data_IF_614507363500
#
_entry.id   IF_614507363500
#
_cell.length_a   1.000
_cell.length_b   1.000
_cell.length_c   1.000
_cell.angle_alpha   90.00
_cell.angle_beta   90.00
_cell.angle_gamma   90.00
#
_symmetry.space_group_name_H-M   'P 1'
#
loop_
_entity.id
_entity.type
_entity.pdbx_description
1 polymer ?
#
# COMPACT_ATOMS: atom_id res chain seq x y z
N UNK A 1 -1.44 -20.40 -11.85
CA UNK A 1 -1.08 -19.21 -11.20
C UNK A 1 -2.36 -18.29 -10.47
N UNK A 2 -2.26 -17.89 -9.64
CA UNK A 2 -3.09 -17.20 -9.25
C UNK A 2 -3.53 -15.71 -9.81
N UNK A 3 -5.15 -15.42 -9.88
CA UNK A 3 -5.86 -15.27 -10.40
C UNK A 3 -5.87 -13.80 -10.11
N UNK A 4 -6.14 -12.36 -11.00
CA UNK A 4 -5.97 -10.76 -10.43
C UNK A 4 -6.98 -11.01 -8.68
N UNK A 5 -8.16 -11.75 -9.12
CA UNK A 5 -9.03 -11.76 -7.87
C UNK A 5 -8.74 -12.35 -6.26
N UNK A 6 -8.03 -13.76 -7.03
CA UNK A 6 -7.37 -14.75 -5.74
C UNK A 6 -6.37 -13.45 -5.02
N UNK A 7 -5.14 -13.18 -6.09
CA UNK A 7 -4.26 -12.02 -5.01
C UNK A 7 -4.85 -10.60 -4.46
N UNK A 8 -5.77 -9.88 -4.83
CA UNK A 8 -6.26 -8.78 -4.71
C UNK A 8 -7.78 -8.61 -3.60
N UNK A 9 -8.29 -9.96 -3.66
CA UNK A 9 -9.41 -9.74 -2.77
C UNK A 9 -9.66 -11.62 -2.81
N UNK A 10 -10.04 -11.75 -1.48
CA UNK A 10 -10.17 -13.39 -1.48
C UNK A 10 -12.26 -13.39 -1.67
N UNK A 11 -12.26 -14.89 -2.14
CA UNK A 11 -13.81 -15.21 -2.86
C UNK A 11 -14.56 -14.61 -1.47
N UNK A 12 -15.89 -14.60 -2.13
CA UNK A 12 -16.74 -14.24 -1.38
C UNK A 12 -17.25 -15.23 -0.61
N UNK A 13 -17.54 -16.33 -0.82
CA UNK A 13 -18.32 -17.89 -0.40
C UNK A 13 -16.78 -18.30 0.68
N UNK A 14 -15.45 -17.36 1.09
CA UNK A 14 -14.42 -18.18 2.15
C UNK A 14 -15.02 -17.72 3.33
N UNK A 15 -15.39 -19.17 3.98
CA UNK A 15 -16.15 -18.74 5.21
C UNK A 15 -15.40 -17.70 6.51
N UNK A 16 -14.16 -17.60 6.60
CA UNK A 16 -12.88 -16.95 7.74
C UNK A 16 -12.56 -15.89 6.74
N UNK A 17 -13.31 -14.90 6.19
CA UNK A 17 -12.94 -14.28 5.32
C UNK A 17 -12.20 -12.83 5.77
N UNK A 18 -10.75 -13.42 5.45
CA UNK A 18 -9.50 -12.11 5.79
C UNK A 18 -8.98 -11.38 4.65
N UNK A 19 -8.25 -10.29 4.54
CA UNK A 19 -7.72 -9.59 3.32
C UNK A 19 -6.85 -10.59 2.59
N UNK A 20 -6.84 -10.36 1.25
CA UNK A 20 -6.15 -11.10 0.20
C UNK A 20 -4.61 -10.20 0.80
N UNK A 21 -3.54 -11.09 0.99
CA UNK A 21 -2.18 -10.49 1.09
C UNK A 21 -0.91 -10.77 -0.51
N UNK A 22 -0.58 -9.89 -1.01
CA UNK A 22 0.52 -9.86 -1.69
C UNK A 22 1.40 -9.22 -1.58
N UNK A 23 3.07 -9.10 -1.84
CA UNK A 23 3.96 -7.98 -1.76
C UNK A 23 3.79 -6.96 -3.01
N UNK A 24 4.51 -5.79 -2.76
CA UNK A 24 4.47 -4.66 -3.25
C UNK A 24 6.06 -4.41 -3.42
N UNK A 25 6.01 -4.08 -4.64
CA UNK A 25 7.52 -4.06 -4.93
C UNK A 25 7.49 -1.96 -5.33
N UNK A 26 8.63 -1.44 -4.47
CA UNK A 26 8.86 -0.01 -4.37
C UNK A 26 9.94 -0.55 -5.51
N UNK A 27 9.61 0.60 -7.03
CA UNK A 27 9.62 0.63 -8.27
C UNK A 27 10.96 2.19 -8.00
N UNK A 28 10.83 2.96 -6.90
CA UNK A 28 11.41 4.40 -7.06
C UNK A 28 11.85 4.56 -5.74
N UNK A 29 13.25 4.92 -5.76
CA UNK A 29 13.99 4.96 -4.20
C UNK A 29 13.60 6.55 -3.90
N UNK A 30 13.72 7.35 -5.01
CA UNK A 30 13.92 8.88 -4.43
C UNK A 30 11.98 9.23 -3.86
N UNK A 31 11.42 8.42 -3.35
CA UNK A 31 10.30 8.82 -3.06
C UNK A 31 9.75 8.46 -1.49
N UNK A 32 8.40 8.47 -1.16
CA UNK A 32 7.81 8.90 0.09
C UNK A 32 7.76 7.54 0.64
N UNK A 33 7.13 6.72 -0.79
CA UNK A 33 6.94 5.48 -0.63
C UNK A 33 8.36 5.01 -0.20
N UNK A 34 8.90 5.18 -0.73
CA UNK A 34 10.55 4.26 -0.01
C UNK A 34 11.20 4.71 1.36
N UNK A 35 10.84 5.81 1.08
CA UNK A 35 11.19 6.68 2.92
C UNK A 35 10.57 5.66 3.86
N UNK A 36 9.01 5.59 4.24
CA UNK A 36 8.09 5.02 4.62
C UNK A 36 8.11 3.52 5.01
N UNK A 37 8.88 2.97 4.09
CA UNK A 37 8.68 1.36 3.97
C UNK A 37 10.29 1.01 4.43
N UNK A 38 11.30 1.61 3.92
CA UNK A 38 12.75 1.66 4.06
C UNK A 38 13.63 0.49 3.68
N UNK A 39 12.54 -0.20 2.36
CA UNK A 39 13.27 -1.34 1.56
C UNK A 39 12.43 -0.93 0.73
N UNK A 40 12.93 -1.83 -0.30
CA UNK A 40 12.57 -1.77 -1.68
C UNK A 40 11.38 -2.77 -2.17
N UNK A 41 10.79 -3.72 -0.71
CA UNK A 41 9.63 -4.10 -0.81
C UNK A 41 8.78 -4.34 0.46
N UNK A 42 7.83 -4.56 0.23
CA UNK A 42 6.69 -4.46 1.60
C UNK A 42 6.06 -5.99 1.53
N UNK A 43 5.64 -6.48 2.49
CA UNK A 43 5.32 -8.32 2.47
C UNK A 43 4.11 -7.93 3.17
N UNK A 44 3.04 -8.72 2.50
CA UNK A 44 1.81 -9.64 3.06
C UNK A 44 0.37 -8.34 3.70
N UNK A 45 1.07 -7.19 2.23
CA UNK A 45 -0.02 -6.01 2.28
C UNK A 45 -1.12 -6.27 2.60
N UNK A 46 -2.12 -6.21 2.96
CA UNK A 46 -3.44 -5.91 2.90
C UNK A 46 -4.59 -5.42 1.97
N UNK A 47 -5.10 -6.88 0.86
CA UNK A 47 -5.16 -6.12 -0.09
C UNK A 47 -6.96 -6.77 -0.21
N UNK A 48 -7.60 -5.53 -0.92
CA UNK A 48 -9.51 -5.37 -1.35
C UNK A 48 -9.31 -4.97 -2.23
N UNK A 49 -9.69 -5.39 -3.58
CA UNK A 49 -10.29 -4.65 -4.48
C UNK A 49 -10.53 -5.32 -5.98
N UNK A 50 -11.12 -4.82 -6.70
CA UNK A 50 -11.69 -6.09 -8.09
C UNK A 50 -11.32 -4.89 -8.78
N UNK A 51 -10.47 -3.33 -8.86
CA UNK A 51 -10.23 -2.74 -10.14
C UNK A 51 -8.90 -2.43 -9.93
N UNK A 52 -8.25 -2.11 -10.60
CA UNK A 52 -6.79 -1.40 -10.51
C UNK A 52 -6.43 -0.77 -11.64
N UNK A 53 -5.58 0.02 -11.23
CA UNK A 53 -4.69 1.17 -12.08
C UNK A 53 -3.63 0.34 -13.00
N UNK A 54 -3.27 -0.02 -14.22
CA UNK A 54 -2.05 -0.57 -14.92
C UNK A 54 -1.24 0.28 -15.09
N UNK A 55 -1.39 1.85 -15.48
CA UNK A 55 -0.67 2.50 -15.85
C UNK A 55 -0.81 4.17 -15.55
N UNK A 56 0.02 5.22 -15.31
CA UNK A 56 -0.65 6.72 -15.24
C UNK A 56 0.35 7.69 -16.57
N UNK A 57 -0.40 8.41 -17.24
CA UNK A 57 0.00 9.12 -18.16
C UNK A 57 0.80 10.40 -17.57
N UNK A 58 1.82 10.71 -18.36
CA UNK A 58 2.81 11.73 -17.70
C UNK A 58 1.34 13.68 -17.63
N UNK A 59 0.94 13.73 -18.05
CA UNK A 59 -0.07 14.79 -17.97
C UNK A 59 -0.67 14.93 -16.68
N UNK A 60 -0.80 13.41 -15.51
CA UNK A 60 -1.78 13.54 -15.06
C UNK A 60 -0.78 14.07 -13.78
N UNK A 61 0.45 14.21 -13.86
CA UNK A 61 1.35 14.93 -12.77
C UNK A 61 2.22 13.73 -11.60
N UNK A 62 1.35 12.54 -11.87
CA UNK A 62 1.62 11.44 -11.09
C UNK A 62 2.68 10.18 -11.53
N UNK A 63 3.53 10.08 -10.19
CA UNK A 63 4.44 8.76 -10.63
C UNK A 63 4.46 7.94 -10.10
N UNK A 64 4.16 6.79 -10.66
CA UNK A 64 4.16 5.40 -9.98
C UNK A 64 5.32 5.13 -9.26
N UNK A 65 4.82 4.84 -8.24
CA UNK A 65 6.49 4.44 -6.89
C UNK A 65 6.46 2.99 -6.31
N UNK A 66 5.40 2.50 -6.60
CA UNK A 66 5.06 0.66 -6.66
C UNK A 66 4.16 -0.14 -7.67
N UNK A 67 4.52 -1.13 -7.11
CA UNK A 67 3.74 -2.27 -7.90
C UNK A 67 3.51 -3.48 -7.52
N UNK A 68 2.46 -4.19 -8.05
CA UNK A 68 2.51 -5.91 -8.38
C UNK A 68 2.41 -6.38 -9.43
N UNK A 69 2.89 -7.64 -9.98
CA UNK A 69 3.13 -8.19 -10.70
C UNK A 69 2.31 -9.35 -11.01
N UNK A 70 0.65 -9.58 -11.34
CA UNK A 70 0.34 -10.29 -11.69
C UNK A 70 0.10 -11.68 -12.65
N UNK A 71 0.25 -12.75 -13.21
CA UNK A 71 0.30 -12.97 -14.78
C UNK A 71 0.95 -12.77 -15.37
N UNK A 72 2.13 -11.91 -14.86
CA UNK A 72 2.67 -10.95 -15.86
C UNK A 72 2.40 -9.50 -16.25
N UNK A 73 0.76 -9.31 -15.51
CA UNK A 73 0.43 -8.02 -15.81
C UNK A 73 1.10 -7.48 -14.18
N UNK A 74 1.34 -5.62 -14.80
CA UNK A 74 1.79 -4.64 -13.22
C UNK A 74 0.34 -4.05 -13.02
N UNK A 75 0.55 -4.30 -11.72
CA UNK A 75 -0.63 -3.32 -11.11
C UNK A 75 0.29 -2.23 -10.83
N UNK A 76 -0.48 -1.15 -10.78
CA UNK A 76 0.21 0.15 -9.51
C UNK A 76 -0.58 -0.09 -8.51
N UNK A 77 0.71 -0.05 -7.55
CA UNK A 77 0.24 0.30 -6.11
C UNK A 77 0.06 0.82 -5.25
N UNK A 78 1.27 2.49 -6.04
CA UNK A 78 1.22 3.44 -5.02
C UNK A 78 1.58 4.53 -6.13
N UNK A 79 1.47 5.64 -6.15
CA UNK A 79 1.47 6.74 -6.99
C UNK A 79 1.68 8.19 -6.02
N UNK A 80 2.34 9.04 -6.77
CA UNK A 80 3.07 10.55 -5.91
C UNK A 80 2.96 11.32 -6.36
N UNK A 81 2.30 12.79 -6.23
CA UNK A 81 2.51 13.92 -6.98
C UNK A 81 3.25 14.51 -6.17
N UNK A 82 4.82 14.33 -6.68
CA UNK A 82 5.86 15.36 -6.32
C UNK A 82 6.23 16.82 -6.19
N UNK A 83 5.21 17.03 -7.04
CA UNK A 83 4.89 18.92 -6.68
C UNK A 83 4.26 19.37 -5.62
N UNK A 84 3.88 17.98 -4.62
CA UNK A 84 3.11 18.62 -3.73
C UNK A 84 3.76 18.33 -2.05
N UNK A 85 3.60 19.28 -1.26
CA UNK A 85 3.85 18.85 0.32
C UNK A 85 4.19 17.16 0.45
N UNK A 86 2.86 16.79 0.52
CA UNK A 86 2.62 15.38 0.66
C UNK A 86 1.70 14.46 -0.09
N UNK A 87 1.80 13.94 -1.79
CA UNK A 87 0.67 13.53 -2.11
C UNK A 87 1.62 11.94 -2.28
N UNK A 88 0.53 10.80 -1.58
CA UNK A 88 0.65 9.65 -1.98
C UNK A 88 -0.78 8.91 -2.10
N UNK A 89 -0.73 8.23 -2.72
CA UNK A 89 -1.73 7.36 -3.12
C UNK A 89 -1.31 5.83 -3.22
N UNK A 90 -1.91 4.98 -1.86
CA UNK A 90 -1.60 3.70 -2.15
C UNK A 90 -3.43 2.94 -2.25
N UNK A 91 -3.00 1.93 -3.13
CA UNK A 91 -4.19 0.61 -3.47
C UNK A 91 -4.85 -0.42 -2.46
N UNK A 92 -3.62 -0.73 -1.56
CA UNK A 92 -3.58 -1.61 -0.62
C UNK A 92 -4.07 -0.95 0.62
N UNK A 93 -4.45 -1.89 1.86
CA UNK A 93 -4.99 -0.97 2.99
C UNK A 93 -4.25 -0.96 4.47
N UNK A 94 -3.08 -0.60 4.23
CA UNK A 94 -2.29 -0.16 5.48
C UNK A 94 -2.94 0.03 7.30
N UNK A 95 -4.42 0.60 7.17
CA UNK A 95 -4.81 0.98 8.06
C UNK A 95 -5.22 -0.78 8.98
N UNK A 96 -5.12 -2.06 8.30
CA UNK A 96 -5.91 -3.09 8.96
C UNK A 96 -4.82 -3.53 9.45
N UNK A 97 -3.37 -3.96 9.61
CA UNK A 97 -2.46 -4.12 10.11
C UNK A 97 -2.01 -3.26 11.30
N UNK A 98 -2.05 -1.90 11.00
CA UNK A 98 -1.60 -1.05 12.02
C UNK A 98 -2.70 -0.80 13.16
N UNK A 99 -4.14 -1.21 12.99
CA UNK A 99 -5.26 -1.49 13.47
C UNK A 99 -5.19 -2.55 14.93
N UNK A 100 -5.08 -3.79 13.63
CA UNK A 100 -4.50 -5.16 14.80
C UNK A 100 -3.52 -4.70 16.09
N UNK A 101 -2.47 -4.10 15.64
CA UNK A 101 -1.45 -4.14 16.61
C UNK A 101 -0.91 -2.97 17.64
N UNK A 102 -2.16 -1.64 17.34
CA UNK A 102 -1.94 -0.45 17.87
C UNK A 102 -3.61 -0.09 18.64
N UNK A 103 -4.29 -0.58 18.12
CA UNK A 103 -5.79 -0.64 18.80
C UNK A 103 -6.86 -1.60 19.11
N UNK A 104 -6.59 -3.02 18.69
CA UNK A 104 -7.28 -4.44 19.03
C UNK A 104 -6.10 -4.96 19.93
N UNK A 105 -4.61 -4.54 20.50
CA UNK A 105 -3.49 -5.04 20.99
C UNK A 105 -3.32 -6.31 20.37
N UNK A 106 -3.67 -6.91 19.55
CA UNK A 106 -3.06 -8.07 18.87
C UNK A 106 -2.32 -7.94 17.68
N UNK A 107 -0.71 -7.68 18.03
CA UNK A 107 0.08 -7.10 16.99
C UNK A 107 0.64 -8.97 16.63
N UNK A 108 0.58 -9.93 17.08
CA UNK A 108 0.77 -10.95 16.55
C UNK A 108 0.16 -11.54 15.23
N UNK A 109 -1.21 -10.94 15.15
CA UNK A 109 -2.37 -11.39 14.16
C UNK A 109 -1.82 -10.56 12.89
N UNK A 110 -1.12 -9.03 13.09
CA UNK A 110 -0.60 -8.51 12.00
C UNK A 110 -0.15 -9.30 11.03
N UNK A 111 0.02 -9.05 9.79
CA UNK A 111 0.80 -10.33 8.64
C UNK A 111 1.71 -8.91 8.10
N UNK A 112 1.54 -8.06 7.63
CA UNK A 112 2.24 -6.76 7.40
C UNK A 112 2.68 -6.19 8.84
N UNK A 113 3.88 -5.86 8.50
CA UNK A 113 4.89 -4.96 9.39
C UNK A 113 4.07 -3.86 9.99
N UNK A 114 3.35 -3.88 11.16
CA UNK A 114 2.91 -2.88 12.00
C UNK A 114 3.20 -1.62 11.57
N UNK A 115 4.64 -1.55 12.25
CA UNK A 115 5.26 -0.31 12.57
C UNK A 115 5.39 0.16 10.81
N UNK A 116 5.80 -0.02 9.99
CA UNK A 116 5.54 0.33 8.94
C UNK A 116 4.26 1.15 8.16
N UNK A 117 3.27 0.42 8.10
CA UNK A 117 2.09 0.28 7.78
C UNK A 117 1.47 1.93 9.02
N UNK A 118 1.67 1.65 10.25
CA UNK A 118 1.26 2.55 10.97
C UNK A 118 2.42 4.35 10.22
N UNK A 119 3.46 3.84 10.01
CA UNK A 119 4.35 5.20 9.22
C UNK A 119 4.00 5.78 8.02
N UNK A 120 2.77 5.16 7.37
CA UNK A 120 2.23 5.77 6.08
C UNK A 120 1.33 7.08 7.04
N UNK A 121 0.97 7.07 8.07
CA UNK A 121 0.02 8.20 8.41
C UNK A 121 0.55 9.05 9.07
N UNK A 122 1.80 8.14 10.15
CA UNK A 122 2.60 9.10 11.08
C UNK A 122 2.92 10.16 9.92
N UNK A 123 3.71 9.67 9.00
CA UNK A 123 4.56 10.79 7.99
C UNK A 123 2.85 11.70 7.10
N UNK A 124 1.98 11.47 7.27
CA UNK A 124 0.67 12.72 6.66
C UNK A 124 0.63 13.25 7.71
N UNK A 125 0.96 12.93 9.27
CA UNK A 125 0.78 14.19 10.08
C UNK A 125 1.69 15.06 10.32
N UNK A 126 2.77 14.05 10.27
CA UNK A 126 4.24 15.02 10.31
C UNK A 126 4.13 15.97 9.08
N UNK A 127 3.69 15.73 8.04
CA UNK A 127 3.81 16.42 6.78
C UNK A 127 2.57 17.81 6.86
N UNK A 128 1.37 17.20 7.86
CA UNK A 128 0.25 18.59 7.40
C UNK A 128 0.53 19.22 9.21
N UNK A 129 1.83 19.11 9.71
CA UNK A 129 1.73 19.65 10.92
C UNK A 129 3.16 20.95 10.67
N UNK A 130 3.90 20.60 9.81
CA UNK A 130 5.00 21.53 8.97
C UNK A 130 4.67 22.54 8.27
N UNK A 131 3.44 21.87 7.16
CA UNK A 131 2.72 22.66 6.19
C UNK A 131 1.82 23.91 7.26
N UNK A 132 1.44 23.84 8.67
CA UNK A 132 0.73 24.58 9.42
C UNK A 132 1.81 25.47 10.17
N UNK A 133 3.23 25.32 10.45
CA UNK A 133 3.69 25.82 10.99
C UNK A 133 4.19 27.16 10.06
#
# INVERSE_FOLDING_TARGET
>A
GKTYDDTHRMPVDTPDRDYARHVVDIIENDSWMHDIVGANKLENVSSWHHQAVTDVTADTGLTVVAKTTVDGLDIVEAVENQSKTFCLGVQFHPENDAKLALHDGKPEEAKCDPDVCLNFFQNLVKFAAEKQA
#
